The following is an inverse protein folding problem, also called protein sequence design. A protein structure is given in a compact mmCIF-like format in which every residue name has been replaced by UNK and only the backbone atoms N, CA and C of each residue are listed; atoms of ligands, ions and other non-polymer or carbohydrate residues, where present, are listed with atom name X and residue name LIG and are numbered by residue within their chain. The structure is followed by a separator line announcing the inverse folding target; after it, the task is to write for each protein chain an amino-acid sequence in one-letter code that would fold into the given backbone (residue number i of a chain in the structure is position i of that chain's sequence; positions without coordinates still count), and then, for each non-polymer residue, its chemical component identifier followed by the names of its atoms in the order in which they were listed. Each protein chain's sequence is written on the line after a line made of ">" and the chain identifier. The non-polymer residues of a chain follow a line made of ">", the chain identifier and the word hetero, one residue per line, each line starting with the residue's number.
data_IF_676643669057
#
_entry.id   IF_676643669057
#
_cell.length_a   1.000
_cell.length_b   1.000
_cell.length_c   1.000
_cell.angle_alpha   90.00
_cell.angle_beta   90.00
_cell.angle_gamma   90.00
#
_symmetry.space_group_name_H-M   'P 1'
#
loop_
_entity.id
_entity.type
_entity.pdbx_description
1 polymer ?
#
# COMPACT_ATOMS: atom_id res chain seq x y z
N UNK A 1 -14.26 7.59 -52.15
CA UNK A 1 -14.06 7.17 -50.79
C UNK A 1 -12.79 5.97 -50.45
N UNK A 2 -11.92 6.80 -49.58
CA UNK A 2 -10.73 6.24 -49.20
C UNK A 2 -10.41 4.14 -49.22
N UNK A 3 -9.34 4.39 -50.16
CA UNK A 3 -9.22 2.65 -50.39
C UNK A 3 -8.90 1.65 -49.86
N UNK A 4 -9.41 0.18 -49.73
CA UNK A 4 -8.88 -0.66 -49.12
C UNK A 4 -7.35 -0.40 -48.53
N UNK A 5 -6.62 -0.26 -49.66
CA UNK A 5 -4.97 -0.26 -49.40
C UNK A 5 -4.98 0.61 -48.08
N UNK A 6 -5.55 2.10 -47.52
CA UNK A 6 -5.26 3.04 -46.91
C UNK A 6 -5.87 2.50 -45.61
N UNK A 7 -6.95 1.76 -45.33
CA UNK A 7 -7.72 1.15 -44.77
C UNK A 7 -6.51 0.05 -43.71
N UNK A 8 -6.22 -0.69 -44.42
CA UNK A 8 -5.08 -2.09 -44.39
C UNK A 8 -3.72 -1.46 -43.52
N UNK A 9 -3.17 -0.28 -44.27
CA UNK A 9 -1.74 1.13 -44.12
C UNK A 9 -2.35 1.10 -42.36
N UNK A 10 -3.71 2.17 -42.08
CA UNK A 10 -4.11 2.38 -41.14
C UNK A 10 -4.00 1.71 -39.72
N UNK A 11 -4.51 0.38 -40.33
CA UNK A 11 -4.66 -0.97 -39.25
C UNK A 11 -3.95 -1.50 -39.14
N UNK A 12 -2.93 -1.59 -39.75
CA UNK A 12 -1.40 -2.71 -38.95
C UNK A 12 -0.53 -0.78 -38.83
N UNK A 13 -0.68 0.24 -38.67
CA UNK A 13 0.18 1.44 -38.07
C UNK A 13 -0.32 1.18 -36.65
N UNK A 14 -1.71 1.17 -37.10
CA UNK A 14 -2.02 1.32 -35.27
C UNK A 14 -1.82 0.08 -34.73
N UNK A 15 -2.27 -1.18 -35.24
CA UNK A 15 -2.10 -2.30 -34.44
C UNK A 15 -0.29 -2.20 -34.02
N UNK A 16 0.94 -1.75 -34.57
CA UNK A 16 1.81 -1.59 -34.32
C UNK A 16 2.34 -0.98 -33.26
N UNK A 17 1.55 0.19 -32.98
CA UNK A 17 1.57 1.62 -32.15
C UNK A 17 1.37 0.77 -30.72
N UNK A 18 -0.08 0.51 -31.03
CA UNK A 18 -0.74 -0.14 -29.48
C UNK A 18 0.01 -1.14 -28.72
N UNK A 19 0.20 -2.27 -29.83
CA UNK A 19 0.96 -3.56 -29.18
C UNK A 19 2.54 -3.09 -29.18
N UNK A 20 3.09 -2.27 -30.19
CA UNK A 20 4.58 -2.43 -30.03
C UNK A 20 4.93 -1.41 -28.83
N UNK A 21 3.68 -0.27 -28.30
CA UNK A 21 4.20 0.55 -27.33
C UNK A 21 4.50 -0.17 -26.11
N UNK A 22 3.49 -0.78 -25.67
CA UNK A 22 3.52 -1.80 -24.69
C UNK A 22 4.75 -2.72 -24.66
N UNK A 23 4.97 -3.55 -25.59
CA UNK A 23 5.80 -4.72 -25.93
C UNK A 23 7.37 -4.07 -25.87
N UNK A 24 7.68 -3.23 -26.14
CA UNK A 24 8.96 -2.27 -26.17
C UNK A 24 8.69 -1.49 -24.72
N UNK A 25 7.73 -1.56 -23.83
CA UNK A 25 8.28 -0.89 -22.80
C UNK A 25 8.32 -1.89 -21.85
N UNK A 26 7.62 -3.34 -21.69
CA UNK A 26 8.00 -4.36 -20.57
C UNK A 26 9.33 -5.20 -21.86
N UNK A 27 10.04 -4.67 -22.90
CA UNK A 27 11.50 -5.04 -23.30
C UNK A 27 12.58 -4.20 -22.50
N UNK A 28 11.80 -3.06 -22.59
CA UNK A 28 13.31 -2.19 -21.92
C UNK A 28 13.11 -2.06 -20.10
N UNK A 29 11.91 -2.38 -19.65
CA UNK A 29 11.73 -2.35 -18.15
C UNK A 29 12.15 -3.44 -17.34
N UNK A 30 13.31 -3.10 -16.48
CA UNK A 30 14.41 -4.31 -15.83
C UNK A 30 13.58 -5.12 -14.80
N UNK A 31 13.39 -6.36 -14.74
CA UNK A 31 12.49 -7.18 -13.79
C UNK A 31 13.04 -6.85 -12.41
N UNK A 32 12.02 -7.41 -11.53
CA UNK A 32 12.07 -7.11 -10.25
C UNK A 32 13.53 -7.62 -9.55
N UNK A 33 13.93 -8.46 -9.88
CA UNK A 33 15.22 -9.60 -9.79
C UNK A 33 16.07 -9.17 -9.99
N UNK A 34 16.09 -8.13 -11.37
CA UNK A 34 17.49 -7.19 -11.86
C UNK A 34 17.91 -6.39 -11.23
N UNK A 35 16.08 -5.44 -10.81
CA UNK A 35 16.61 -4.79 -9.87
C UNK A 35 17.13 -4.65 -8.16
N UNK A 36 16.82 -6.04 -8.10
CA UNK A 36 17.48 -6.55 -6.59
C UNK A 36 18.97 -6.63 -6.43
N UNK A 37 19.70 -7.31 -7.80
CA UNK A 37 20.75 -7.50 -8.04
C UNK A 37 21.80 -6.22 -7.87
N UNK A 38 21.11 -5.40 -8.57
CA UNK A 38 22.04 -3.79 -8.18
C UNK A 38 21.21 -3.19 -6.92
N UNK A 39 20.97 -3.94 -6.15
CA UNK A 39 20.76 -2.69 -4.85
C UNK A 39 22.27 -3.60 -4.14
N UNK A 40 22.38 -2.09 -2.91
CA UNK A 40 23.91 -2.38 -1.87
C UNK A 40 22.98 -3.57 -1.03
N UNK A 41 23.86 -4.30 -0.85
CA UNK A 41 23.76 -5.75 0.72
C UNK A 41 22.81 -5.05 1.56
N UNK A 42 22.92 -3.79 2.03
CA UNK A 42 21.89 -3.31 3.06
C UNK A 42 20.30 -3.49 2.66
N UNK A 43 20.33 -2.88 1.39
CA UNK A 43 18.86 -3.19 0.46
C UNK A 43 18.36 -4.66 0.47
N UNK A 44 19.15 -5.48 -0.21
CA UNK A 44 18.77 -6.57 -0.18
C UNK A 44 18.27 -7.15 0.63
N UNK A 45 18.81 -6.94 2.04
CA UNK A 45 18.45 -7.60 3.11
C UNK A 45 17.08 -7.31 3.82
N UNK A 46 16.76 -5.31 3.48
CA UNK A 46 15.61 -5.16 4.26
C UNK A 46 14.57 -5.08 2.76
N UNK A 47 14.72 -5.61 1.76
CA UNK A 47 13.81 -5.83 0.85
C UNK A 47 13.42 -7.23 0.75
N UNK A 48 14.17 -8.20 1.29
CA UNK A 48 13.61 -9.52 1.80
C UNK A 48 13.22 -9.43 2.98
N UNK A 49 13.68 -8.88 4.25
CA UNK A 49 12.68 -8.94 5.16
C UNK A 49 10.94 -8.06 5.09
N UNK A 50 11.01 -7.04 4.14
CA UNK A 50 9.73 -6.51 3.83
C UNK A 50 9.27 -6.98 2.71
N UNK A 51 9.12 -7.77 2.17
CA UNK A 51 8.93 -8.53 0.90
C UNK A 51 6.99 -8.96 1.11
N UNK A 52 6.66 -9.52 2.66
CA UNK A 52 5.76 -9.95 2.94
C UNK A 52 4.92 -8.96 3.15
N UNK A 53 5.67 -7.82 4.43
CA UNK A 53 4.76 -6.88 4.73
C UNK A 53 4.16 -5.72 3.37
N UNK A 54 5.34 -5.68 2.45
CA UNK A 54 4.41 -4.86 1.65
C UNK A 54 3.52 -5.62 0.14
N UNK A 55 3.81 -6.99 0.53
CA UNK A 55 2.66 -7.82 0.05
C UNK A 55 1.28 -7.72 0.96
N UNK A 56 1.07 -7.69 2.10
CA UNK A 56 0.09 -7.64 2.82
C UNK A 56 -0.19 -5.99 2.95
N UNK A 57 0.30 -5.19 2.81
CA UNK A 57 0.13 -3.36 2.61
C UNK A 57 -0.28 -3.48 0.84
N UNK A 58 0.12 -4.33 -0.21
CA UNK A 58 -1.16 -4.03 -0.93
C UNK A 58 -2.07 -4.78 -1.36
N UNK A 59 -1.82 -5.73 -1.10
CA UNK A 59 -3.43 -6.41 -0.79
C UNK A 59 -4.49 -5.69 0.11
N UNK A 60 -4.28 -5.22 1.33
CA UNK A 60 -5.16 -4.34 2.14
C UNK A 60 -5.02 -2.80 1.66
N UNK A 61 -4.49 -2.51 0.67
CA UNK A 61 -4.42 -1.12 -0.12
C UNK A 61 -5.59 -1.31 -1.11
N UNK A 62 -5.92 -2.71 -1.62
CA UNK A 62 -6.48 -2.99 -2.77
C UNK A 62 -7.83 -3.18 -2.80
N UNK A 63 -7.94 -3.69 -1.23
CA UNK A 63 -9.28 -4.26 -0.40
C UNK A 63 -10.15 -2.69 -0.13
N UNK A 64 -9.02 -2.07 0.58
CA UNK A 64 -9.99 -0.62 0.80
C UNK A 64 -9.98 -0.01 -0.55
N UNK A 65 -9.52 -0.08 -1.30
CA UNK A 65 -9.99 0.47 -2.47
C UNK A 65 -11.35 0.38 -3.19
N UNK A 66 -11.53 -1.11 -3.03
CA UNK A 66 -12.66 -1.78 -3.52
C UNK A 66 -13.58 -1.47 -2.58
N UNK A 67 -13.95 -1.53 -1.06
CA UNK A 67 -14.27 -0.88 -0.47
C UNK A 67 -14.62 0.70 -0.71
N UNK A 68 -14.09 1.37 -0.82
CA UNK A 68 -14.40 3.11 -1.47
C UNK A 68 -14.96 3.21 -2.82
N UNK A 69 -14.67 2.00 -4.02
CA UNK A 69 -15.17 2.03 -4.77
C UNK A 69 -17.04 1.80 -4.94
N UNK A 70 -16.84 1.39 -3.99
CA UNK A 70 -18.63 0.71 -3.66
C UNK A 70 -19.23 2.04 -3.07
N UNK A 71 -18.51 2.84 -2.48
CA UNK A 71 -19.57 4.24 -2.26
C UNK A 71 -19.95 5.05 -3.70
N UNK A 72 -20.70 5.69 -3.18
CA UNK A 72 -21.08 7.10 -4.33
C UNK A 72 -20.30 7.92 -3.66
N UNK A 73 -19.26 8.06 -2.98
CA UNK A 73 -18.91 9.46 -2.86
C UNK A 73 -17.34 9.06 -4.28
N UNK A 74 -16.82 10.51 -4.25
CA UNK A 74 -16.06 10.02 -4.73
C UNK A 74 -14.33 9.70 -4.22
N UNK A 75 -13.58 9.14 -4.70
CA UNK A 75 -12.28 8.30 -4.39
C UNK A 75 -11.49 9.68 -2.91
N UNK A 76 -11.48 11.04 -3.25
CA UNK A 76 -11.13 11.23 -2.33
C UNK A 76 -11.59 12.11 -1.01
N UNK A 77 -13.22 11.80 -1.62
CA UNK A 77 -13.70 12.18 0.06
C UNK A 77 -13.76 10.90 0.82
N UNK A 78 -14.08 9.75 0.26
CA UNK A 78 -13.94 8.45 0.87
C UNK A 78 -12.61 8.05 1.28
N UNK A 79 -11.16 8.82 0.81
CA UNK A 79 -9.89 8.52 1.94
C UNK A 79 -9.83 9.44 2.80
N UNK A 80 -10.29 10.63 2.54
CA UNK A 80 -10.46 11.34 3.68
C UNK A 80 -10.74 10.98 5.28
N UNK A 81 -12.31 10.14 5.11
CA UNK A 81 -12.79 9.71 5.79
C UNK A 81 -12.12 8.36 6.73
N UNK A 82 -11.73 8.05 5.89
CA UNK A 82 -10.87 6.90 6.41
C UNK A 82 -9.78 7.29 6.81
N UNK A 83 -9.21 8.09 6.63
CA UNK A 83 -7.42 8.31 7.05
C UNK A 83 -8.50 9.04 8.58
N UNK A 84 -9.45 10.07 8.61
CA UNK A 84 -9.89 10.42 9.41
C UNK A 84 -10.40 9.15 10.72
N UNK A 85 -11.06 8.22 10.37
CA UNK A 85 -11.10 7.07 11.13
C UNK A 85 -9.83 6.35 11.43
N UNK A 86 -9.04 6.09 10.94
CA UNK A 86 -7.73 5.45 11.47
C UNK A 86 -7.06 6.57 12.51
N UNK A 87 -6.95 8.00 12.50
CA UNK A 87 -6.69 9.26 13.51
C UNK A 87 -7.23 8.99 14.82
N UNK A 88 -8.87 8.91 14.62
CA UNK A 88 -9.09 8.73 15.93
C UNK A 88 -8.85 7.26 16.44
N UNK A 89 -9.29 6.36 15.37
CA UNK A 89 -8.42 4.87 16.16
C UNK A 89 -7.38 4.85 16.46
N UNK A 90 -6.24 5.16 16.30
CA UNK A 90 -5.02 5.46 16.42
C UNK A 90 -5.03 6.36 17.76
N UNK A 91 -5.57 7.65 17.81
CA UNK A 91 -5.69 8.40 19.28
C UNK A 91 -6.46 7.63 20.65
N UNK A 92 -7.48 6.53 20.36
CA UNK A 92 -8.33 6.04 21.05
C UNK A 92 -7.02 5.00 21.66
N UNK A 93 -6.69 4.28 20.71
CA UNK A 93 -5.57 3.57 21.39
C UNK A 93 -4.23 3.86 22.52
N UNK A 94 -4.56 5.21 21.81
CA UNK A 94 -2.95 5.43 22.63
C UNK A 94 -3.26 6.10 24.39
N UNK A 95 -4.78 6.34 24.48
CA UNK A 95 -5.39 6.62 25.27
C UNK A 95 -5.49 5.48 26.44
N UNK A 96 -6.30 4.29 25.72
CA UNK A 96 -6.39 2.78 26.24
C UNK A 96 -4.99 2.71 26.74
N UNK A 97 -4.14 2.82 25.81
CA UNK A 97 -2.75 2.50 26.26
C UNK A 97 -1.99 3.21 27.83
N UNK A 98 -2.07 4.48 27.77
CA UNK A 98 -2.09 5.59 28.97
C UNK A 98 -2.52 5.24 29.87
N UNK A 99 -4.15 4.89 29.82
CA UNK A 99 -4.67 4.23 30.55
C UNK A 99 -4.48 2.99 31.90
N UNK A 100 -4.23 2.16 30.81
CA UNK A 100 -3.31 0.85 31.15
C UNK A 100 -2.27 0.86 32.20
N UNK A 101 -1.50 1.96 31.67
CA UNK A 101 -0.24 2.03 32.32
C UNK A 101 -0.39 2.26 33.36
N UNK A 102 -1.05 3.81 33.31
CA UNK A 102 -1.75 4.42 34.78
C UNK A 102 -2.36 3.51 35.91
N UNK A 103 -3.23 2.59 35.43
CA UNK A 103 -3.77 1.68 36.18
C UNK A 103 -2.55 0.19 36.94
N UNK A 104 -1.89 0.03 35.85
CA UNK A 104 -0.54 -0.60 36.54
C UNK A 104 0.05 -0.33 37.69
N UNK A 105 0.59 0.92 37.25
CA UNK A 105 1.64 1.89 38.17
C UNK A 105 0.75 2.24 39.74
N UNK A 106 -0.60 2.29 39.45
CA UNK A 106 -1.55 2.17 41.30
C UNK A 106 -1.47 1.23 41.86
N UNK A 107 -1.27 -0.21 40.84
CA UNK A 107 -1.03 -1.00 41.26
C UNK A 107 0.47 -1.63 41.92
N UNK A 108 1.00 -1.46 41.41
CA UNK A 108 2.44 -1.58 41.83
C UNK A 108 2.50 -0.78 43.26
N UNK A 109 1.84 0.76 42.98
CA UNK A 109 1.94 1.22 44.34
C UNK A 109 1.57 0.55 45.11
N UNK A 110 0.60 0.41 45.00
CA UNK A 110 -0.50 -0.26 46.22
C UNK A 110 0.51 -1.65 46.92
N UNK A 111 0.71 -2.50 45.95
CA UNK A 111 2.00 -3.24 46.25
C UNK A 111 2.77 -2.83 47.10
N UNK A 112 3.48 -1.93 46.48
CA UNK A 112 5.09 -1.43 47.45
C UNK A 112 4.07 -0.93 48.58
N UNK A 113 3.24 -0.60 48.86
CA UNK A 113 2.48 0.18 50.32
C UNK A 113 2.31 -0.99 51.10
N UNK A 114 1.62 -2.17 50.88
CA UNK A 114 1.13 -3.49 51.78
C UNK A 114 2.16 -4.18 51.89
N UNK A 115 3.56 -4.14 51.67
CA UNK A 115 4.70 -4.53 51.46
C UNK A 115 5.20 -3.56 52.88
N UNK A 116 5.03 -2.79 52.85
CA UNK A 116 5.94 -1.50 53.89
C UNK A 116 5.40 -1.48 55.21
N UNK A 117 3.89 -2.02 55.48
CA UNK A 117 3.39 -2.17 56.70
C UNK A 117 3.27 -3.92 57.36
#
# INVERSE_FOLDING_TARGET
>A
MPSTGTYIKAITAGAALCIGGPAFVWYVTPTEEEIFKRYNPELQKRALEQRGARQQEFDDFVLQLKEASKSSKPIWAAQKEIDAKRAENAKNQLREAQAAAAAEEEKKKAEIRASTN
#
